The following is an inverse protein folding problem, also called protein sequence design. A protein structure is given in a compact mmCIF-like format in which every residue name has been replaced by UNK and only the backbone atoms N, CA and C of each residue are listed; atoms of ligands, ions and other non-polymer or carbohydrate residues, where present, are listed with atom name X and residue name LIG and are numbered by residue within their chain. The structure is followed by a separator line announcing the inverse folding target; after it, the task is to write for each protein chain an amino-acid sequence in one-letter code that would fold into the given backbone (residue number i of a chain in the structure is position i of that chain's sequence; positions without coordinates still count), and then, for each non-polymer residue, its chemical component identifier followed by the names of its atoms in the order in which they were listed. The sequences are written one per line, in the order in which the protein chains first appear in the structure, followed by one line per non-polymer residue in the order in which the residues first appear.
data_IF_783277589145
#
_entry.id   IF_783277589145
#
_cell.length_a   1.000
_cell.length_b   1.000
_cell.length_c   1.000
_cell.angle_alpha   90.00
_cell.angle_beta   90.00
_cell.angle_gamma   90.00
#
_symmetry.space_group_name_H-M   'P 1'
#
loop_
_entity.id
_entity.type
_entity.pdbx_description
1 polymer ?
#
# COMPACT_ATOMS: atom_id res chain seq x y z
N UNK A 1 0.20 -3.80 -23.84
CA UNK A 1 -0.82 -4.20 -23.17
C UNK A 1 -1.59 -5.09 -24.31
N UNK A 2 -1.50 -4.77 -25.76
CA UNK A 2 -2.24 -6.01 -26.73
C UNK A 2 -1.33 -7.88 -26.63
N UNK A 3 -0.18 -7.26 -26.18
CA UNK A 3 0.82 -8.60 -25.74
C UNK A 3 0.19 -9.64 -24.80
N UNK A 4 -0.24 -8.35 -24.03
CA UNK A 4 -0.47 -9.40 -22.70
C UNK A 4 -1.62 -10.01 -22.46
N UNK A 5 -2.56 -9.15 -23.34
CA UNK A 5 -4.19 -9.80 -23.50
C UNK A 5 -4.24 -10.50 -24.03
N UNK A 6 -3.10 -11.34 -25.10
CA UNK A 6 -2.88 -12.43 -26.25
C UNK A 6 -2.57 -13.33 -24.71
N UNK A 7 -1.40 -13.04 -24.47
CA UNK A 7 -0.77 -13.89 -23.36
C UNK A 7 -1.95 -14.35 -22.19
N UNK A 8 -2.53 -13.70 -22.16
CA UNK A 8 -3.83 -14.01 -21.18
C UNK A 8 -4.93 -14.64 -21.50
N UNK A 9 -5.52 -14.20 -22.43
CA UNK A 9 -6.53 -15.07 -23.41
C UNK A 9 -6.27 -16.52 -24.10
N UNK A 10 -5.08 -16.69 -24.01
CA UNK A 10 -4.53 -17.99 -24.18
C UNK A 10 -4.52 -19.14 -23.05
N UNK A 11 -3.72 -18.21 -22.28
CA UNK A 11 -3.81 -18.88 -20.51
C UNK A 11 -5.56 -19.38 -20.32
N UNK A 12 -5.92 -18.53 -20.28
CA UNK A 12 -7.79 -18.91 -20.17
C UNK A 12 -7.84 -20.15 -20.67
N UNK A 13 -7.57 -19.86 -22.08
CA UNK A 13 -8.06 -21.27 -22.45
C UNK A 13 -7.75 -22.39 -22.45
N UNK A 14 -6.36 -22.41 -22.03
CA UNK A 14 -5.31 -23.63 -21.37
C UNK A 14 -5.54 -23.65 -20.35
N UNK A 15 -5.72 -22.93 -19.28
CA UNK A 15 -6.23 -23.50 -17.85
C UNK A 15 -7.84 -24.26 -17.64
N UNK A 16 -8.90 -24.05 -18.63
CA UNK A 16 -9.92 -24.94 -18.36
C UNK A 16 -9.98 -26.23 -18.67
N UNK A 17 -8.19 -26.45 -20.17
CA UNK A 17 -8.21 -27.81 -20.54
C UNK A 17 -7.32 -28.75 -19.27
N UNK A 18 -6.27 -27.80 -18.39
CA UNK A 18 -5.33 -28.64 -17.75
C UNK A 18 -5.92 -28.96 -16.43
N UNK A 19 -7.22 -27.75 -15.93
CA UNK A 19 -7.46 -28.04 -14.38
C UNK A 19 -9.02 -28.61 -14.60
N UNK A 20 -9.21 -28.95 -13.97
CA UNK A 20 -11.11 -29.77 -13.56
C UNK A 20 -11.29 -29.85 -12.29
N UNK A 21 -12.35 -29.61 -11.57
CA UNK A 21 -13.15 -29.61 -10.67
C UNK A 21 -12.67 -30.46 -9.25
N UNK A 22 -12.15 -31.27 -9.81
CA UNK A 22 -11.32 -32.58 -8.60
C UNK A 22 -9.63 -31.79 -8.00
N UNK A 23 -9.58 -30.65 -9.29
CA UNK A 23 -7.76 -30.13 -9.07
C UNK A 23 -7.44 -29.73 -7.37
N UNK A 24 -7.02 -29.45 -6.47
CA UNK A 24 -6.37 -28.34 -5.73
C UNK A 24 -6.22 -27.46 -6.22
N UNK A 25 -7.14 -26.29 -5.31
CA UNK A 25 -7.82 -25.09 -5.29
C UNK A 25 -5.79 -24.30 -5.07
N UNK A 26 -5.53 -25.05 -4.41
CA UNK A 26 -3.80 -24.46 -4.40
C UNK A 26 -2.83 -23.89 -5.25
N UNK A 27 -2.98 -25.20 -6.20
CA UNK A 27 -2.39 -25.56 -7.74
C UNK A 27 -2.64 -24.79 -8.81
N UNK A 28 -3.94 -24.53 -9.07
CA UNK A 28 -5.05 -24.03 -9.86
C UNK A 28 -4.67 -22.52 -9.34
N UNK A 29 -4.27 -21.82 -8.02
CA UNK A 29 -4.18 -20.47 -7.55
C UNK A 29 -3.30 -20.39 -8.19
N UNK A 30 -1.74 -21.06 -7.69
CA UNK A 30 -0.53 -21.07 -7.89
C UNK A 30 -0.04 -21.05 -9.31
N UNK A 31 -1.04 -21.58 -10.11
CA UNK A 31 -0.49 -21.35 -11.63
C UNK A 31 -0.96 -19.91 -12.72
N UNK A 32 -2.44 -19.46 -11.92
CA UNK A 32 -2.36 -18.07 -12.35
C UNK A 32 -1.68 -16.79 -11.45
N UNK A 33 -1.52 -17.24 -10.27
CA UNK A 33 -0.57 -16.45 -9.94
C UNK A 33 1.20 -16.57 -10.43
N UNK A 34 1.07 -17.54 -10.87
CA UNK A 34 2.72 -17.70 -11.45
C UNK A 34 2.38 -16.98 -13.52
N UNK A 35 1.65 -17.27 -13.84
CA UNK A 35 1.64 -16.37 -15.81
C UNK A 35 1.16 -15.45 -15.08
N UNK A 36 0.49 -14.80 -14.19
CA UNK A 36 0.04 -13.14 -14.09
C UNK A 36 1.56 -12.76 -13.84
N UNK A 37 2.36 -13.40 -13.35
CA UNK A 37 3.84 -12.64 -12.86
C UNK A 37 4.68 -12.70 -13.63
N UNK A 38 4.88 -13.80 -14.61
CA UNK A 38 5.55 -13.85 -15.30
C UNK A 38 5.23 -12.89 -16.75
N UNK A 39 3.26 -13.13 -16.99
CA UNK A 39 2.99 -11.66 -18.10
C UNK A 39 3.84 -10.25 -17.28
N UNK A 40 3.50 -10.23 -16.35
CA UNK A 40 3.84 -8.59 -15.02
C UNK A 40 5.78 -8.69 -16.25
N UNK A 41 6.35 -9.39 -15.42
CA UNK A 41 7.84 -9.66 -15.70
C UNK A 41 7.98 -8.93 -16.84
N UNK A 42 7.61 -9.96 -17.95
CA UNK A 42 7.77 -9.57 -19.63
C UNK A 42 7.49 -8.54 -20.06
N UNK A 43 6.35 -8.49 -19.42
CA UNK A 43 5.89 -6.98 -20.27
C UNK A 43 5.82 -5.71 -19.84
N UNK A 44 6.05 -5.53 -18.49
CA UNK A 44 5.95 -4.07 -17.92
C UNK A 44 7.77 -3.80 -17.38
N UNK A 45 8.13 -3.19 -17.92
CA UNK A 45 9.49 -2.33 -17.53
C UNK A 45 9.52 -2.09 -16.48
N UNK A 46 10.30 -2.57 -15.41
CA UNK A 46 10.44 -2.25 -14.37
C UNK A 46 12.01 -1.43 -13.87
N UNK A 47 11.51 -0.42 -13.03
CA UNK A 47 12.89 0.58 -12.79
C UNK A 47 13.07 0.82 -11.09
N UNK A 48 14.12 0.61 -10.46
CA UNK A 48 14.71 1.14 -9.35
C UNK A 48 14.38 2.74 -9.47
N UNK A 49 13.33 3.23 -8.86
CA UNK A 49 13.77 4.90 -8.47
C UNK A 49 14.57 4.83 -7.40
N UNK A 50 15.72 5.64 -7.67
CA UNK A 50 16.55 6.45 -6.76
C UNK A 50 15.63 6.69 -5.57
N UNK A 51 16.16 6.25 -4.07
CA UNK A 51 15.51 6.43 -2.51
C UNK A 51 16.43 7.90 -2.06
N UNK A 52 17.06 8.75 -3.10
CA UNK A 52 17.92 9.91 -2.40
C UNK A 52 16.62 10.62 -2.30
N UNK A 53 15.96 11.05 -1.61
CA UNK A 53 15.16 12.59 -0.77
C UNK A 53 15.84 13.21 -1.50
N UNK A 54 15.10 13.78 -2.09
CA UNK A 54 15.52 15.21 -3.10
C UNK A 54 13.99 16.05 -2.24
N UNK A 55 14.70 17.02 -1.77
CA UNK A 55 13.58 17.91 -1.16
C UNK A 55 13.09 18.55 -2.62
N UNK A 56 10.87 18.73 -2.85
CA UNK A 56 10.90 19.04 -3.46
C UNK A 56 11.11 20.52 -4.32
N UNK A 57 11.27 21.64 -3.69
CA UNK A 57 11.21 22.57 -3.96
C UNK A 57 12.93 23.02 -4.32
N UNK A 58 13.77 21.85 -4.55
CA UNK A 58 14.89 22.07 -5.30
C UNK A 58 14.84 21.81 -6.57
N UNK A 59 14.50 23.13 -7.50
CA UNK A 59 14.44 22.67 -8.90
C UNK A 59 15.49 22.84 -9.48
N UNK A 60 15.83 22.78 -10.88
CA UNK A 60 17.12 22.97 -11.80
C UNK A 60 18.13 24.05 -11.54
N UNK A 61 17.48 25.19 -11.39
CA UNK A 61 17.78 26.53 -11.15
C UNK A 61 18.93 26.53 -10.02
N UNK A 62 18.10 25.74 -8.83
CA UNK A 62 19.19 26.18 -7.45
C UNK A 62 20.45 24.91 -7.74
N UNK A 63 20.23 23.91 -8.34
CA UNK A 63 21.09 23.27 -8.65
C UNK A 63 22.06 23.73 -9.36
N UNK A 64 21.84 24.18 -10.90
CA UNK A 64 22.91 24.72 -11.66
C UNK A 64 23.38 25.91 -10.67
N UNK A 65 23.33 26.84 -9.71
CA UNK A 65 23.04 27.57 -9.11
C UNK A 65 24.64 27.53 -7.88
N UNK A 66 24.47 26.52 -7.46
CA UNK A 66 24.62 25.26 -6.12
C UNK A 66 26.35 24.47 -6.88
N UNK A 67 26.21 24.32 -8.05
CA UNK A 67 27.23 23.88 -8.76
C UNK A 67 28.10 24.52 -9.18
N UNK A 68 27.61 26.09 -10.32
CA UNK A 68 28.42 26.65 -10.15
C UNK A 68 29.03 27.77 -9.20
N UNK A 69 28.26 27.56 -7.72
CA UNK A 69 28.95 28.28 -6.47
C UNK A 69 29.88 27.52 -6.32
N UNK A 70 29.84 25.87 -6.60
CA UNK A 70 30.77 24.73 -5.97
C UNK A 70 32.20 25.42 -7.09
N UNK A 71 32.15 25.71 -7.77
CA UNK A 71 33.09 25.62 -9.05
C UNK A 71 33.70 26.86 -9.12
N UNK A 72 33.22 28.05 -8.39
CA UNK A 72 33.84 29.51 -8.09
C UNK A 72 34.36 29.19 -6.79
N UNK A 73 33.81 28.55 -5.62
CA UNK A 73 34.88 28.35 -4.44
C UNK A 73 35.68 27.80 -4.55
N UNK A 74 36.08 26.49 -5.62
CA UNK A 74 37.60 25.79 -6.05
C UNK A 74 38.30 26.80 -6.71
N UNK A 75 37.59 27.46 -7.32
CA UNK A 75 38.39 28.82 -8.38
C UNK A 75 38.97 29.60 -6.90
N UNK A 76 38.46 30.19 -6.43
CA UNK A 76 38.64 31.44 -5.64
C UNK A 76 39.71 30.60 -4.28
N UNK A 77 39.82 29.40 -3.91
CA UNK A 77 40.51 28.80 -3.29
C UNK A 77 41.72 28.78 -3.64
N UNK A 78 41.93 28.21 -4.91
CA UNK A 78 43.13 28.27 -6.23
C UNK A 78 44.11 29.50 -6.02
N UNK A 79 43.37 30.07 -6.56
CA UNK A 79 43.73 31.59 -7.49
C UNK A 79 44.15 32.67 -6.10
N UNK A 80 43.36 32.41 -5.02
CA UNK A 80 43.39 33.63 -3.66
C UNK A 80 43.00 35.16 -4.18
N UNK A 81 42.48 34.99 -5.56
CA UNK A 81 42.23 36.40 -5.91
C UNK A 81 41.37 36.94 -5.64
N UNK A 82 41.08 38.18 -5.44
CA UNK A 82 40.51 39.00 -4.87
C UNK A 82 39.00 39.16 -5.72
N UNK A 83 39.34 38.96 -7.11
CA UNK A 83 37.89 38.71 -8.02
C UNK A 83 37.77 38.03 -8.11
N UNK A 84 37.77 36.69 -8.24
CA UNK A 84 37.64 34.87 -7.99
C UNK A 84 36.60 34.84 -6.59
N UNK A 85 37.07 35.62 -5.65
CA UNK A 85 36.23 36.21 -4.22
C UNK A 85 35.18 36.38 -3.82
N UNK A 86 35.33 37.35 -4.75
CA UNK A 86 33.72 38.43 -5.21
C UNK A 86 33.00 37.94 -5.78
N UNK A 87 33.44 37.25 -7.14
CA UNK A 87 32.39 36.07 -7.88
C UNK A 87 31.96 35.21 -6.68
N UNK A 88 32.46 34.90 -6.11
CA UNK A 88 32.17 33.83 -5.44
C UNK A 88 30.72 33.68 -4.49
N UNK A 89 31.13 34.97 -3.59
CA UNK A 89 30.54 36.21 -3.03
C UNK A 89 28.80 36.29 -3.64
N UNK A 90 29.16 36.61 -4.68
CA UNK A 90 28.24 37.02 -5.92
C UNK A 90 26.83 35.95 -5.67
N UNK A 91 28.07 34.62 -6.17
CA UNK A 91 27.07 33.02 -6.46
C UNK A 91 26.70 32.89 -5.10
N UNK A 92 27.32 32.68 -3.89
CA UNK A 92 26.92 32.16 -2.70
C UNK A 92 25.62 33.04 -2.34
N UNK A 93 25.05 34.60 -2.62
CA UNK A 93 24.03 35.51 -2.59
C UNK A 93 22.90 34.84 -3.35
N UNK A 94 23.00 34.75 -4.81
CA UNK A 94 22.36 34.38 -5.59
C UNK A 94 22.26 32.96 -5.03
N UNK A 95 23.00 31.81 -4.81
CA UNK A 95 22.16 30.53 -4.59
C UNK A 95 20.88 30.25 -3.31
N UNK A 96 21.50 31.31 -2.39
CA UNK A 96 21.13 31.32 -1.00
C UNK A 96 19.88 32.02 -1.53
N UNK A 97 19.33 33.52 -2.41
CA UNK A 97 18.48 33.56 -2.71
C UNK A 97 17.37 33.02 -3.28
N UNK A 98 17.82 32.19 -4.28
CA UNK A 98 17.07 31.20 -5.45
C UNK A 98 16.46 30.27 -4.37
N UNK A 99 17.21 29.69 -3.38
CA UNK A 99 17.03 28.19 -2.22
C UNK A 99 15.75 28.95 -1.74
N UNK A 100 16.00 30.28 -1.31
CA UNK A 100 14.48 31.01 -0.78
C UNK A 100 13.33 31.08 -1.47
N UNK A 101 13.67 31.92 -2.73
CA UNK A 101 12.68 32.04 -3.67
C UNK A 101 12.02 30.61 -4.04
N UNK A 102 12.43 29.63 -4.31
CA UNK A 102 12.34 27.85 -4.74
C UNK A 102 11.08 27.32 -3.49
N UNK A 103 11.73 27.65 -2.00
CA UNK A 103 10.79 27.27 -0.50
C UNK A 103 9.75 28.18 -0.51
N UNK A 104 9.90 29.32 -0.79
CA UNK A 104 8.85 29.97 -0.68
C UNK A 104 7.46 30.12 -1.79
N UNK A 105 7.82 29.72 -2.47
CA UNK A 105 7.05 29.40 -4.13
C UNK A 105 6.09 27.67 -3.45
N UNK A 106 7.24 26.89 -3.27
CA UNK A 106 6.49 25.36 -2.95
C UNK A 106 5.44 25.78 -1.44
N UNK A 107 5.69 26.40 -0.78
CA UNK A 107 4.79 26.72 0.45
C UNK A 107 3.63 27.68 -0.33
N UNK A 108 4.11 28.36 -0.61
CA UNK A 108 2.56 29.48 -1.23
C UNK A 108 1.89 28.21 -1.92
N UNK A 109 2.50 27.18 -2.77
CA UNK A 109 1.50 26.60 -3.34
C UNK A 109 0.83 25.87 -2.65
N UNK A 110 1.33 25.13 -1.47
CA UNK A 110 1.24 23.70 -0.76
C UNK A 110 -0.58 24.44 0.50
N UNK A 111 -0.48 26.44 0.44
CA UNK A 111 -1.67 27.27 1.37
C UNK A 111 -1.95 27.86 0.66
N UNK A 112 -2.37 27.81 -0.60
CA UNK A 112 -2.94 28.70 -2.02
C UNK A 112 -4.46 28.66 -0.85
N UNK A 113 -4.86 29.15 -1.32
CA UNK A 113 -6.87 29.71 -0.79
C UNK A 113 -7.62 28.49 -1.18
N UNK A 114 -7.27 27.90 -2.55
CA UNK A 114 -7.79 26.52 -2.86
C UNK A 114 -7.41 25.45 -1.92
N UNK A 115 -7.23 25.37 -0.93
CA UNK A 115 -6.72 24.52 -0.08
C UNK A 115 -7.56 23.05 0.10
N UNK A 116 -9.26 23.70 -0.29
CA UNK A 116 -9.98 22.50 -0.48
C UNK A 116 -10.03 21.81 -1.90
N UNK A 117 -9.39 22.08 -2.53
CA UNK A 117 -8.57 21.46 -4.13
C UNK A 117 -7.80 20.53 -3.73
N UNK A 118 -7.13 20.57 -2.52
CA UNK A 118 -6.11 19.69 -2.59
C UNK A 118 -5.24 18.89 -1.13
N UNK A 119 -6.41 19.37 -0.53
CA UNK A 119 -6.20 18.89 1.14
C UNK A 119 -5.02 18.04 1.48
N UNK A 120 -4.56 16.54 0.55
CA UNK A 120 -3.83 15.74 0.64
C UNK A 120 -2.76 16.32 0.76
N UNK A 121 -1.97 17.57 -0.57
CA UNK A 121 -0.89 17.79 -0.06
C UNK A 121 -0.67 18.79 1.06
N UNK A 122 -1.68 19.28 1.63
CA UNK A 122 -1.17 19.97 2.86
C UNK A 122 -1.21 19.30 3.79
N UNK A 123 -2.36 17.99 4.35
CA UNK A 123 -1.75 16.97 5.51
C UNK A 123 -0.31 16.73 5.32
N UNK A 124 -0.34 15.86 3.80
CA UNK A 124 1.17 15.44 3.55
C UNK A 124 2.13 16.00 4.02
N UNK A 125 2.51 17.43 3.85
CA UNK A 125 3.56 18.12 4.17
C UNK A 125 3.46 18.36 5.88
N UNK A 126 2.22 18.83 6.32
CA UNK A 126 1.86 18.43 7.80
C UNK A 126 2.73 17.60 8.47
N UNK A 127 1.82 16.10 8.05
CA UNK A 127 2.28 15.00 8.40
C UNK A 127 3.76 14.79 8.18
N UNK A 128 4.87 15.35 7.26
CA UNK A 128 6.31 15.25 7.22
C UNK A 128 6.70 16.15 8.43
N UNK A 129 6.22 17.30 8.80
CA UNK A 129 6.70 17.92 9.46
C UNK A 129 6.51 17.49 11.41
N UNK A 130 5.45 16.98 11.09
CA UNK A 130 5.21 16.09 12.87
C UNK A 130 6.57 15.33 13.30
N UNK A 131 7.05 15.34 13.93
CA UNK A 131 7.63 14.51 14.50
C UNK A 131 6.59 13.14 15.50
N UNK A 132 5.83 13.17 15.47
CA UNK A 132 4.86 11.72 16.32
C UNK A 132 5.47 10.77 15.71
N UNK A 133 5.82 10.03 16.94
CA UNK A 133 6.04 9.01 17.58
C UNK A 133 5.03 8.01 16.86
N UNK A 134 5.02 7.72 16.01
CA UNK A 134 4.37 6.32 14.94
C UNK A 134 4.19 5.29 16.19
N UNK A 135 3.68 5.43 17.20
CA UNK A 135 3.54 4.10 18.46
C UNK A 135 2.53 4.44 19.50
N UNK A 136 1.86 3.54 20.02
CA UNK A 136 0.99 3.37 21.48
C UNK A 136 1.86 4.09 22.33
N UNK A 137 1.22 5.00 23.06
CA UNK A 137 2.59 6.02 23.80
C UNK A 137 3.11 4.74 25.19
N UNK A 138 3.76 4.95 25.57
CA UNK A 138 4.30 4.36 26.52
C UNK A 138 2.93 4.05 27.96
N UNK A 139 3.12 2.24 27.96
CA UNK A 139 2.26 2.02 29.02
C UNK A 139 2.35 1.91 30.45
N UNK A 140 1.51 1.91 31.54
CA UNK A 140 1.72 2.01 32.70
C UNK A 140 0.83 0.63 32.81
N UNK A 141 1.96 -0.60 33.33
CA UNK A 141 1.14 -1.79 33.84
C UNK A 141 0.52 -1.63 35.35
N UNK A 142 0.28 -2.78 35.77
CA UNK A 142 -0.49 -2.89 37.06
C UNK A 142 0.51 -2.63 37.75
N UNK A 143 1.63 -2.67 38.13
CA UNK A 143 3.07 -2.97 38.94
C UNK A 143 3.37 -1.29 38.67
N UNK A 144 2.57 -0.07 38.65
CA UNK A 144 2.38 1.56 38.70
C UNK A 144 3.70 1.50 37.54
N UNK A 145 4.68 1.23 36.89
CA UNK A 145 5.81 1.07 36.06
C UNK A 145 5.60 1.66 34.24
N UNK A 146 6.03 2.21 33.66
CA UNK A 146 5.73 2.79 32.59
C UNK A 146 6.96 2.02 31.70
N UNK A 147 5.91 1.43 30.54
CA UNK A 147 6.78 0.48 29.73
C UNK A 147 6.96 1.46 28.03
N UNK A 148 7.85 1.25 27.43
CA UNK A 148 8.08 2.07 25.92
C UNK A 148 8.21 1.17 24.94
N UNK A 149 8.43 -0.40 25.15
CA UNK A 149 8.91 -1.42 24.28
C UNK A 149 7.36 -1.99 24.07
N UNK A 150 8.22 -2.74 22.60
CA UNK A 150 6.54 -2.90 22.08
C UNK A 150 6.13 -4.16 22.24
N UNK A 151 6.80 -5.49 22.82
CA UNK A 151 6.82 -6.60 23.19
C UNK A 151 5.39 -6.41 24.92
N UNK A 152 6.77 -5.39 25.59
CA UNK A 152 6.20 -5.37 26.71
C UNK A 152 4.51 -4.56 26.74
N UNK A 153 3.92 -3.79 25.59
CA UNK A 153 3.14 -2.91 25.15
C UNK A 153 1.61 -4.04 24.70
N UNK A 154 2.58 -4.88 24.38
CA UNK A 154 1.51 -5.71 23.30
C UNK A 154 0.64 -6.38 24.77
N UNK A 155 2.02 -7.27 25.44
CA UNK A 155 1.22 -7.67 26.64
C UNK A 155 0.37 -7.36 27.65
N UNK A 156 0.41 -6.07 28.13
CA UNK A 156 -0.09 -5.03 29.20
C UNK A 156 -1.52 -4.91 28.29
N UNK A 157 -1.71 -5.01 27.12
CA UNK A 157 -2.83 -4.71 26.35
C UNK A 157 -3.84 -6.15 26.37
N UNK A 158 -2.95 -7.14 26.03
CA UNK A 158 -3.68 -8.63 25.76
C UNK A 158 -3.90 -9.42 27.18
N UNK A 159 -3.01 -8.59 28.49
CA UNK A 159 -3.97 -8.45 29.75
C UNK A 159 -5.16 -7.96 29.97
N UNK A 160 -4.94 -6.56 29.57
CA UNK A 160 -6.15 -6.09 29.89
C UNK A 160 -7.15 -6.76 28.98
N UNK A 161 -7.04 -6.42 28.00
CA UNK A 161 -7.94 -7.26 26.95
C UNK A 161 -8.96 -8.82 27.56
N UNK A 162 -7.86 -9.71 27.91
CA UNK A 162 -8.38 -10.72 28.39
C UNK A 162 -8.82 -10.59 29.57
N UNK A 163 -8.55 -9.70 30.74
CA UNK A 163 -9.60 -9.83 32.10
C UNK A 163 -10.77 -9.09 31.65
N UNK A 164 -11.01 -8.67 30.69
CA UNK A 164 -12.45 -7.93 30.65
C UNK A 164 -13.20 -8.88 30.06
N UNK A 165 -12.91 -10.52 29.79
CA UNK A 165 -13.71 -11.48 28.61
C UNK A 165 -13.91 -12.47 30.77
N UNK A 166 -15.11 -12.99 30.55
CA UNK A 166 -15.81 -13.89 31.62
C UNK A 166 -14.62 -15.24 31.32
N UNK A 167 -13.72 -15.48 32.39
CA UNK A 167 -13.07 -16.87 32.45
C UNK A 167 -14.15 -17.67 32.74
N UNK A 168 -15.23 -17.24 33.72
CA UNK A 168 -16.66 -18.43 34.10
C UNK A 168 -17.69 -18.20 33.55
N UNK A 169 -17.15 -18.06 32.25
CA UNK A 169 -18.49 -19.22 31.12
C UNK A 169 -18.27 -20.75 30.92
N UNK A 170 -19.12 -21.65 31.49
CA UNK A 170 -19.07 -22.59 31.80
C UNK A 170 -19.20 -23.05 30.67
N UNK A 171 -17.82 -23.36 29.69
CA UNK A 171 -18.10 -24.20 28.29
C UNK A 171 -19.19 -25.16 28.12
N UNK A 172 -19.33 -26.18 29.28
CA UNK A 172 -20.29 -27.12 29.29
C UNK A 172 -21.68 -26.48 29.28
N UNK A 173 -22.28 -25.24 29.18
CA UNK A 173 -23.40 -24.80 29.03
C UNK A 173 -23.47 -23.91 28.02
N UNK A 174 -22.68 -24.36 26.62
CA UNK A 174 -23.30 -23.93 25.50
C UNK A 174 -24.31 -24.72 25.24
N UNK A 175 -25.74 -24.09 25.11
CA UNK A 175 -26.43 -25.06 24.50
C UNK A 175 -26.21 -25.34 23.03
N UNK A 176 -26.19 -26.32 22.88
CA UNK A 176 -26.19 -27.00 21.37
C UNK A 176 -27.41 -26.06 20.70
N UNK A 177 -26.28 -25.53 19.84
CA UNK A 177 -27.62 -25.04 18.86
C UNK A 177 -28.42 -26.10 18.06
N UNK A 178 -29.44 -26.27 18.76
CA UNK A 178 -30.71 -26.92 18.13
C UNK A 178 -30.51 -26.61 16.85
N UNK A 179 -30.20 -27.12 15.65
CA UNK A 179 -30.07 -26.92 14.43
C UNK A 179 -31.06 -26.29 13.68
N UNK A 180 -30.44 -25.62 13.22
CA UNK A 180 -30.81 -23.45 12.62
C UNK A 180 -32.13 -24.29 12.35
N UNK A 181 -33.10 -23.38 12.43
CA UNK A 181 -34.44 -23.74 12.00
C UNK A 181 -34.58 -23.44 10.30
N UNK A 182 -33.52 -23.09 9.59
CA UNK A 182 -33.56 -22.42 8.75
C UNK A 182 -32.58 -23.33 7.37
N UNK A 183 -32.99 -23.42 6.18
CA UNK A 183 -32.90 -24.84 5.44
C UNK A 183 -31.67 -24.41 4.91
N UNK A 184 -30.52 -25.82 4.57
CA UNK A 184 -29.61 -25.02 4.14
C UNK A 184 -29.79 -24.04 3.32
N UNK A 185 -27.87 -23.32 3.32
CA UNK A 185 -27.81 -22.08 1.91
C UNK A 185 -27.61 -22.81 0.87
N UNK A 186 -28.35 -22.49 -0.06
CA UNK A 186 -28.81 -22.75 -1.26
C UNK A 186 -27.00 -22.42 -1.99
N UNK A 187 -26.62 -23.67 -3.39
CA UNK A 187 -25.42 -23.74 -3.56
C UNK A 187 -24.93 -22.10 -4.43
N UNK A 188 -23.19 -21.83 -4.22
CA UNK A 188 -23.05 -20.88 -4.48
C UNK A 188 -22.78 -20.78 -6.16
N UNK A 189 -23.52 -20.45 -6.81
CA UNK A 189 -23.08 -19.87 -8.65
C UNK A 189 -22.24 -18.82 -8.65
N UNK A 190 -20.88 -19.25 -8.84
CA UNK A 190 -20.34 -17.95 -9.30
C UNK A 190 -20.05 -18.27 -10.99
N UNK A 191 -20.68 -16.88 -11.66
CA UNK A 191 -20.94 -16.79 -12.98
C UNK A 191 -19.50 -16.07 -13.61
N UNK A 192 -18.88 -16.11 -14.59
CA UNK A 192 -18.28 -15.82 -15.58
C UNK A 192 -18.43 -13.96 -15.29
N UNK A 193 -20.01 -13.49 -15.71
CA UNK A 193 -20.12 -12.19 -15.66
C UNK A 193 -19.66 -11.71 -14.61
N UNK A 194 -20.37 -12.31 -13.17
CA UNK A 194 -20.35 -12.28 -11.74
C UNK A 194 -18.47 -11.20 -11.27
N UNK A 195 -17.96 -12.86 -11.76
CA UNK A 195 -16.45 -12.50 -11.55
C UNK A 195 -15.77 -11.28 -12.56
N UNK A 196 -15.99 -10.86 -13.50
CA UNK A 196 -15.61 -9.96 -14.28
C UNK A 196 -15.92 -8.56 -13.76
N UNK A 197 -16.93 -8.14 -13.62
CA UNK A 197 -18.14 -7.38 -12.72
C UNK A 197 -16.91 -6.60 -11.14
N UNK A 198 -16.44 -8.21 -10.82
CA UNK A 198 -16.28 -7.62 -9.42
C UNK A 198 -14.55 -7.17 -9.43
N UNK A 199 -13.84 -7.96 -10.72
CA UNK A 199 -12.66 -7.66 -11.04
C UNK A 199 -12.58 -6.15 -11.74
N UNK A 200 -13.59 -5.59 -12.56
CA UNK A 200 -13.49 -4.84 -12.99
C UNK A 200 -14.06 -3.64 -12.02
N UNK A 201 -14.48 -4.03 -10.61
CA UNK A 201 -14.73 -3.31 -9.78
C UNK A 201 -14.18 -2.81 -8.19
N UNK A 202 -12.77 -3.29 -9.05
CA UNK A 202 -11.48 -3.39 -7.85
C UNK A 202 -11.24 -1.80 -8.38
N UNK A 203 -10.46 -1.29 -6.59
CA UNK A 203 -10.04 0.23 -6.83
C UNK A 203 -8.55 -0.24 -6.90
N UNK A 204 -8.52 0.92 -8.26
CA UNK A 204 -6.89 0.23 -8.06
C UNK A 204 -5.51 1.31 -7.61
N UNK A 205 -5.92 2.17 -6.65
CA UNK A 205 -5.13 2.73 -5.45
C UNK A 205 -4.49 1.81 -4.13
N UNK A 206 -5.34 0.86 -4.73
CA UNK A 206 -5.40 0.03 -3.45
C UNK A 206 -3.96 -0.68 -3.43
N UNK A 207 -2.95 -0.88 -2.44
CA UNK A 207 -1.59 -1.71 -2.10
C UNK A 207 -1.98 -3.50 -2.97
N UNK A 208 -1.00 -3.59 -3.41
CA UNK A 208 -0.79 -4.96 -3.93
C UNK A 208 -0.92 -5.86 -2.24
N UNK A 209 -1.51 -6.82 -2.47
CA UNK A 209 -1.30 -8.09 -1.12
C UNK A 209 -0.08 -7.91 -0.62
N UNK A 210 0.28 -9.49 -0.13
CA UNK A 210 1.20 -10.41 0.27
C UNK A 210 1.81 -10.87 -1.19
N UNK A 211 0.46 -11.46 -1.76
CA UNK A 211 0.90 -11.84 -3.34
C UNK A 211 1.35 -11.20 -4.56
N UNK A 212 1.96 -9.77 -4.30
CA UNK A 212 2.57 -8.79 -4.98
C UNK A 212 1.76 -8.51 -6.79
N UNK A 213 0.57 -9.38 -6.57
CA UNK A 213 -0.54 -8.89 -7.36
C UNK A 213 -1.65 -7.64 -7.93
N UNK A 214 -0.93 -6.81 -8.46
CA UNK A 214 -1.53 -5.58 -8.87
C UNK A 214 -3.27 -5.28 -8.90
N UNK A 215 -4.04 -4.54 -8.26
CA UNK A 215 -4.95 -4.34 -8.61
C UNK A 215 -5.50 -3.80 -9.76
N UNK A 216 -4.38 -3.13 -10.16
CA UNK A 216 -4.49 -2.64 -11.83
C UNK A 216 -4.87 -3.42 -12.79
N UNK A 217 -3.49 -4.45 -12.87
CA UNK A 217 -2.98 -5.51 -13.54
C UNK A 217 -5.46 -6.12 -13.46
N UNK A 218 -5.51 -6.58 -12.34
CA UNK A 218 -6.89 -7.24 -12.27
C UNK A 218 -7.98 -6.89 -13.01
N UNK A 219 -7.90 -5.66 -12.93
CA UNK A 219 -9.11 -4.70 -13.61
C UNK A 219 -8.91 -4.43 -14.70
N UNK A 220 -7.75 -4.25 -15.25
CA UNK A 220 -7.13 -4.13 -16.76
C UNK A 220 -7.79 -5.30 -17.80
N UNK A 221 -7.42 -6.60 -16.92
CA UNK A 221 -7.63 -7.86 -17.76
C UNK A 221 -8.50 -8.69 -17.25
N UNK A 222 -10.16 -7.85 -16.78
CA UNK A 222 -10.63 -8.56 -16.16
C UNK A 222 -11.76 -9.70 -16.91
N UNK A 223 -11.69 -9.35 -18.02
CA UNK A 223 -12.59 -10.37 -19.68
C UNK A 223 -11.82 -11.23 -19.73
N UNK A 224 -10.67 -11.14 -19.56
CA UNK A 224 -9.61 -12.30 -19.89
C UNK A 224 -9.24 -13.53 -19.00
N UNK A 225 -9.42 -12.44 -17.45
CA UNK A 225 -9.57 -13.76 -16.23
C UNK A 225 -10.49 -14.20 -15.55
N UNK A 226 -11.30 -13.90 -16.21
CA UNK A 226 -12.90 -14.03 -15.73
C UNK A 226 -13.42 -15.36 -16.08
N UNK A 227 -13.22 -15.82 -16.92
CA UNK A 227 -13.43 -16.88 -17.88
C UNK A 227 -12.31 -17.98 -16.92
N UNK A 228 -11.53 -18.16 -16.62
CA UNK A 228 -10.70 -19.16 -16.03
C UNK A 228 -10.87 -19.52 -14.45
N UNK A 229 -11.78 -18.39 -13.85
CA UNK A 229 -12.02 -18.40 -11.78
C UNK A 229 -13.06 -19.53 -12.03
N UNK A 230 -14.68 -19.53 -12.47
CA UNK A 230 -15.39 -20.92 -12.20
C UNK A 230 -15.16 -21.92 -12.50
N UNK A 231 -13.86 -21.88 -12.98
CA UNK A 231 -13.14 -23.66 -12.55
C UNK A 231 -13.03 -24.36 -11.52
N UNK A 232 -12.29 -22.46 -10.76
CA UNK A 232 -12.09 -23.12 -9.85
C UNK A 232 -12.57 -23.05 -8.22
N UNK A 233 -14.21 -22.55 -8.43
CA UNK A 233 -15.11 -22.97 -7.57
C UNK A 233 -15.65 -24.31 -6.98
N UNK A 234 -15.29 -25.03 -6.03
CA UNK A 234 -16.12 -26.39 -5.64
C UNK A 234 -17.24 -26.13 -5.25
N UNK A 235 -18.64 -26.41 -5.69
CA UNK A 235 -19.25 -26.37 -4.58
C UNK A 235 -20.01 -26.52 -3.22
N UNK A 236 -18.44 -27.37 -3.22
CA UNK A 236 -19.08 -27.92 -1.21
C UNK A 236 -18.42 -27.27 -0.19
N UNK A 237 -17.70 -25.76 -0.43
CA UNK A 237 -17.04 -25.75 0.69
C UNK A 237 -17.62 -24.64 1.17
N UNK A 238 -19.13 -25.04 2.10
CA UNK A 238 -19.89 -24.07 3.36
C UNK A 238 -20.00 -25.25 3.92
N UNK A 239 -18.66 -25.55 4.82
CA UNK A 239 -18.71 -25.90 6.19
C UNK A 239 -18.09 -24.62 6.73
N UNK A 240 -18.15 -24.13 8.00
CA UNK A 240 -17.86 -23.51 9.14
C UNK A 240 -16.40 -22.77 8.70
N UNK A 241 -16.68 -21.29 8.81
CA UNK A 241 -16.15 -20.17 9.37
C UNK A 241 -17.11 -18.91 9.46
N UNK A 242 -18.34 -19.43 10.41
CA UNK A 242 -19.14 -17.83 11.04
C UNK A 242 -19.24 -18.28 12.38
N UNK A 243 -18.55 -17.19 12.79
CA UNK A 243 -18.43 -16.85 14.28
C UNK A 243 -18.23 -15.45 13.94
N UNK A 244 -19.11 -14.26 13.70
CA UNK A 244 -19.39 -12.90 13.56
C UNK A 244 -18.85 -12.59 15.08
N UNK A 245 -17.68 -11.74 16.00
CA UNK A 245 -18.37 -10.31 15.99
C UNK A 245 -19.42 -9.71 16.59
N UNK A 246 -19.70 -9.22 17.63
CA UNK A 246 -20.34 -9.15 18.34
C UNK A 246 -20.47 -7.26 18.36
N UNK A 247 -21.12 -6.79 17.26
CA UNK A 247 -20.66 -5.41 17.95
C UNK A 247 -21.83 -4.74 18.34
N UNK A 248 -21.89 -4.51 19.72
CA UNK A 248 -22.51 -3.99 20.77
C UNK A 248 -22.32 -2.50 20.64
N UNK A 249 -22.97 -1.61 19.92
CA UNK A 249 -23.26 -0.02 19.61
C UNK A 249 -23.43 0.10 21.39
N UNK A 250 -22.82 0.43 21.92
CA UNK A 250 -22.92 1.93 23.31
C UNK A 250 -21.89 3.47 22.72
#
# INVERSE_FOLDING_TARGET
MEQMKEDLSKFSSEFCSQFDLTSRIEDMWKAIKTQLNTTLDKCVPSKMTSTRYNQPWINREVKQLSRRKKRSFKRARETKSARDRKHYQHLKKATRNACKRAYDSYISNIVSPDSHSNPKKFWSFISSKKTESTGVAPLKSSDGLTYSDQATKANILNEQFSSVFNANEDLTTIEDIKSPPYSPMPDIEISTRGVQKLLAGLNIHKASGPDGVSTRLLKSFSSELAPSSPCCSRPHLTRVLYHKTGRRQM
#
